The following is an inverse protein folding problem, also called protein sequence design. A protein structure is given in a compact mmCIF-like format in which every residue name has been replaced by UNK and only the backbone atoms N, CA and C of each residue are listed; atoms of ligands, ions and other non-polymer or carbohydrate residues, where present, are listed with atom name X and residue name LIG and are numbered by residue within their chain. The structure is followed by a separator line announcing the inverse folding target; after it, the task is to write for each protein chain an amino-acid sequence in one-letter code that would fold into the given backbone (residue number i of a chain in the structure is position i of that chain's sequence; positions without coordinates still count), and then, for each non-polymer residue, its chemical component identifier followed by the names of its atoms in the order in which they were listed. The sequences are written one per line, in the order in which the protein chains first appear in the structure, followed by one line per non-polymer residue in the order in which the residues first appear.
data_IF_213716256105
#
_entry.id   IF_213716256105
#
_cell.length_a   1.000
_cell.length_b   1.000
_cell.length_c   1.000
_cell.angle_alpha   90.00
_cell.angle_beta   90.00
_cell.angle_gamma   90.00
#
_symmetry.space_group_name_H-M   'P 1'
#
loop_
_entity.id
_entity.type
_entity.pdbx_description
1 polymer ?
#
# COMPACT_ATOMS: atom_id res chain seq x y z
N UNK A 1 -17.18 27.90 -113.59
CA UNK A 1 -18.07 28.33 -113.92
C UNK A 1 -17.23 29.36 -114.69
N UNK A 2 -16.81 29.47 -115.81
CA UNK A 2 -16.41 30.26 -116.78
C UNK A 2 -16.45 31.60 -116.37
N UNK A 3 -14.90 32.22 -116.69
CA UNK A 3 -14.85 33.66 -116.88
C UNK A 3 -14.83 34.18 -118.28
N UNK A 4 -15.85 34.62 -118.30
CA UNK A 4 -16.33 34.74 -120.20
C UNK A 4 -15.94 36.71 -120.00
N UNK A 5 -14.46 36.63 -120.82
CA UNK A 5 -14.36 38.25 -121.45
C UNK A 5 -15.38 38.61 -122.39
N UNK A 6 -16.04 39.81 -122.51
CA UNK A 6 -16.57 40.30 -123.38
C UNK A 6 -16.49 42.08 -123.53
N UNK A 7 -15.84 43.31 -124.31
CA UNK A 7 -16.00 44.53 -125.40
C UNK A 7 -16.97 45.41 -123.98
N UNK A 8 -15.63 45.85 -124.44
CA UNK A 8 -15.88 47.44 -124.48
C UNK A 8 -17.16 48.09 -125.99
N UNK A 9 -17.89 48.81 -126.12
CA UNK A 9 -18.15 49.96 -127.03
C UNK A 9 -19.83 50.52 -126.39
N UNK A 10 -20.05 51.82 -126.75
CA UNK A 10 -19.63 52.91 -126.66
C UNK A 10 -20.28 53.38 -125.69
N UNK A 11 -19.31 55.01 -125.14
CA UNK A 11 -19.56 55.53 -123.95
C UNK A 11 -20.77 56.77 -123.68
N UNK A 12 -21.71 56.85 -124.96
CA UNK A 12 -22.40 57.89 -125.20
C UNK A 12 -23.87 57.16 -124.94
N UNK A 13 -23.74 55.81 -124.52
CA UNK A 13 -25.18 55.64 -124.53
C UNK A 13 -25.49 55.02 -122.69
N UNK A 14 -24.72 54.67 -122.18
CA UNK A 14 -24.26 54.41 -120.67
C UNK A 14 -25.01 55.74 -119.72
N UNK A 15 -24.97 56.98 -120.10
CA UNK A 15 -25.23 57.78 -119.40
C UNK A 15 -27.00 58.24 -119.65
N UNK A 16 -27.57 57.69 -120.50
CA UNK A 16 -28.58 57.92 -120.74
C UNK A 16 -29.61 56.70 -120.30
N UNK A 17 -28.97 56.03 -119.71
CA UNK A 17 -29.05 54.59 -119.52
C UNK A 17 -29.33 54.46 -117.74
N UNK A 18 -28.52 55.46 -117.66
CA UNK A 18 -28.45 55.58 -115.83
C UNK A 18 -29.14 56.29 -115.05
N UNK A 19 -29.58 57.27 -115.87
CA UNK A 19 -30.77 58.24 -115.33
C UNK A 19 -32.15 57.18 -116.00
N UNK A 20 -32.38 56.45 -116.79
CA UNK A 20 -33.63 56.07 -116.77
C UNK A 20 -32.99 54.67 -115.73
N UNK A 21 -32.30 54.48 -115.71
CA UNK A 21 -31.76 53.26 -114.52
C UNK A 21 -32.50 53.81 -112.48
N UNK A 22 -31.96 54.99 -112.64
CA UNK A 22 -32.16 55.96 -110.95
C UNK A 22 -33.66 55.87 -111.11
N UNK A 23 -34.25 56.55 -112.46
CA UNK A 23 -35.35 57.15 -112.47
C UNK A 23 -36.35 55.67 -111.70
N UNK A 24 -36.10 54.63 -112.30
CA UNK A 24 -36.99 53.14 -112.38
C UNK A 24 -36.52 52.51 -110.95
N UNK A 25 -35.22 52.64 -110.61
CA UNK A 25 -34.50 51.93 -109.15
C UNK A 25 -33.86 53.29 -108.44
N UNK A 26 -33.82 54.04 -107.50
CA UNK A 26 -33.41 55.42 -107.05
C UNK A 26 -32.66 54.51 -105.98
N UNK A 27 -32.80 53.36 -105.30
CA UNK A 27 -32.13 52.37 -104.79
C UNK A 27 -30.41 52.26 -105.04
N UNK A 28 -30.00 52.25 -106.20
CA UNK A 28 -29.14 51.88 -106.99
C UNK A 28 -27.80 52.78 -106.69
N UNK A 29 -27.97 54.05 -106.63
CA UNK A 29 -27.15 55.02 -106.17
C UNK A 29 -27.07 55.40 -104.88
N UNK A 30 -27.61 54.47 -104.24
CA UNK A 30 -27.33 54.61 -102.36
C UNK A 30 -26.83 53.18 -102.25
N UNK A 31 -26.03 52.06 -102.94
CA UNK A 31 -24.98 51.13 -103.04
C UNK A 31 -23.83 51.24 -103.64
N UNK A 32 -24.11 51.99 -104.71
CA UNK A 32 -22.94 52.13 -105.75
C UNK A 32 -21.99 53.65 -105.35
N UNK A 33 -21.85 54.23 -104.98
CA UNK A 33 -21.04 55.53 -105.02
C UNK A 33 -20.65 55.99 -106.46
N UNK A 34 -20.03 55.03 -107.12
CA UNK A 34 -19.59 55.73 -109.07
C UNK A 34 -20.59 55.89 -109.62
N UNK A 35 -21.85 55.14 -109.47
CA UNK A 35 -23.36 55.18 -110.19
C UNK A 35 -23.93 56.81 -109.45
N UNK A 36 -24.00 57.04 -108.35
CA UNK A 36 -23.96 58.41 -107.85
C UNK A 36 -23.21 59.26 -108.68
N UNK A 37 -22.41 58.96 -108.79
CA UNK A 37 -21.08 60.76 -109.36
C UNK A 37 -21.82 60.87 -110.97
N UNK A 38 -21.64 59.38 -111.39
CA UNK A 38 -22.39 59.52 -113.00
C UNK A 38 -23.76 60.13 -112.82
N UNK A 39 -24.44 59.79 -112.59
CA UNK A 39 -25.89 60.17 -112.36
C UNK A 39 -25.99 61.55 -111.84
N UNK A 40 -24.98 62.29 -110.78
CA UNK A 40 -24.79 63.46 -110.50
C UNK A 40 -23.65 64.43 -111.62
N UNK A 41 -23.43 64.13 -112.38
CA UNK A 41 -22.46 64.70 -113.01
C UNK A 41 -23.26 65.39 -114.27
N UNK A 42 -24.31 64.17 -114.91
CA UNK A 42 -25.36 64.44 -115.76
C UNK A 42 -26.46 65.45 -115.46
N UNK A 43 -26.95 65.46 -114.26
CA UNK A 43 -27.63 66.24 -113.27
C UNK A 43 -27.04 67.57 -114.06
N UNK A 44 -26.05 68.15 -113.18
CA UNK A 44 -25.30 69.19 -113.35
C UNK A 44 -25.01 69.46 -114.67
N UNK A 45 -24.84 68.38 -115.54
CA UNK A 45 -24.30 68.72 -117.22
C UNK A 45 -26.00 69.28 -117.79
N UNK A 46 -27.03 68.60 -117.39
CA UNK A 46 -28.05 69.05 -117.86
C UNK A 46 -29.03 70.58 -117.44
N UNK A 47 -28.33 70.87 -116.19
CA UNK A 47 -29.14 72.37 -115.50
C UNK A 47 -28.88 73.55 -116.22
N UNK A 48 -30.09 73.98 -116.51
CA UNK A 48 -30.64 74.93 -117.51
C UNK A 48 -29.42 76.61 -116.48
N UNK A 49 -28.63 76.47 -116.06
CA UNK A 49 -27.45 77.66 -115.59
C UNK A 49 -27.78 78.91 -115.73
N UNK A 50 -27.64 79.17 -117.29
CA UNK A 50 -27.29 79.89 -118.55
C UNK A 50 -28.88 80.79 -118.62
N UNK A 51 -29.99 80.47 -117.93
CA UNK A 51 -31.72 81.16 -118.26
C UNK A 51 -31.45 82.46 -117.62
N UNK A 52 -32.02 83.11 -118.26
CA UNK A 52 -32.12 84.79 -118.32
C UNK A 52 -33.10 84.54 -117.06
N UNK A 53 -32.57 84.64 -115.72
CA UNK A 53 -33.21 85.73 -114.41
C UNK A 53 -34.24 86.60 -115.18
N UNK A 54 -34.09 87.85 -115.38
CA UNK A 54 -35.03 88.85 -115.55
C UNK A 54 -36.29 88.57 -116.43
N UNK A 55 -36.44 87.80 -117.05
CA UNK A 55 -38.00 86.73 -117.85
C UNK A 55 -38.19 86.20 -116.83
N UNK A 56 -39.19 86.29 -117.18
CA UNK A 56 -40.43 85.28 -116.26
C UNK A 56 -39.78 83.48 -116.61
N UNK A 57 -39.92 83.47 -117.90
CA UNK A 57 -40.01 82.30 -118.59
C UNK A 57 -38.68 81.84 -118.15
N UNK A 58 -37.32 82.29 -118.09
CA UNK A 58 -36.00 82.12 -117.31
C UNK A 58 -36.19 81.47 -115.79
N UNK A 59 -37.36 82.26 -115.02
CA UNK A 59 -37.14 81.84 -113.90
C UNK A 59 -38.04 80.71 -113.38
N UNK A 60 -38.80 80.47 -114.53
CA UNK A 60 -39.70 79.34 -114.41
C UNK A 60 -39.03 78.13 -114.71
N UNK A 61 -38.19 77.91 -115.95
CA UNK A 61 -37.21 77.24 -115.93
C UNK A 61 -36.28 76.60 -115.20
N UNK A 62 -35.71 77.91 -114.08
CA UNK A 62 -35.00 76.91 -113.13
C UNK A 62 -35.83 76.25 -111.65
N UNK A 63 -37.05 77.15 -111.69
CA UNK A 63 -37.82 76.29 -110.58
C UNK A 63 -38.12 75.38 -110.95
N UNK A 64 -38.73 74.67 -111.93
CA UNK A 64 -39.22 73.70 -112.80
C UNK A 64 -38.19 72.45 -112.70
N UNK A 65 -36.63 72.59 -113.04
CA UNK A 65 -35.32 72.18 -112.78
C UNK A 65 -34.89 71.69 -111.39
N UNK A 66 -35.26 72.95 -110.20
CA UNK A 66 -34.85 72.47 -108.85
C UNK A 66 -35.90 71.60 -108.43
N UNK A 67 -37.39 71.68 -109.11
CA UNK A 67 -38.13 71.10 -108.87
C UNK A 67 -38.04 69.38 -108.93
N UNK A 68 -37.55 69.19 -110.25
CA UNK A 68 -37.21 67.80 -110.59
C UNK A 68 -36.06 67.26 -109.62
N UNK A 69 -35.06 68.33 -109.37
CA UNK A 69 -34.00 67.57 -109.01
C UNK A 69 -34.31 66.94 -107.44
N UNK A 70 -35.34 68.22 -106.64
CA UNK A 70 -35.93 67.65 -105.06
C UNK A 70 -36.91 65.87 -105.46
N UNK A 71 -37.40 65.90 -106.64
CA UNK A 71 -38.18 65.17 -106.62
C UNK A 71 -37.06 63.54 -106.69
N UNK A 72 -36.14 63.92 -107.52
CA UNK A 72 -35.23 62.75 -107.58
C UNK A 72 -34.74 62.25 -106.49
N UNK A 73 -34.00 63.74 -105.77
CA UNK A 73 -33.79 63.14 -104.35
C UNK A 73 -34.96 62.65 -103.24
N UNK A 74 -35.68 63.09 -103.48
CA UNK A 74 -37.45 62.40 -102.81
C UNK A 74 -37.43 61.25 -103.32
N UNK A 75 -37.56 60.55 -104.48
CA UNK A 75 -37.21 59.03 -104.68
C UNK A 75 -35.88 57.97 -104.12
N UNK A 76 -34.63 58.70 -104.29
CA UNK A 76 -33.82 58.20 -103.30
C UNK A 76 -33.99 58.70 -102.16
N UNK A 77 -34.50 59.06 -101.21
CA UNK A 77 -34.99 59.06 -99.96
C UNK A 77 -35.82 57.74 -99.56
N UNK A 78 -36.89 57.51 -100.50
CA UNK A 78 -37.99 56.77 -100.42
C UNK A 78 -37.29 55.30 -100.48
N UNK A 79 -36.35 55.19 -101.55
CA UNK A 79 -35.67 54.03 -101.55
C UNK A 79 -34.65 53.31 -100.12
N UNK A 80 -34.04 54.43 -100.15
CA UNK A 80 -33.38 54.65 -98.66
C UNK A 80 -33.99 53.98 -97.78
N UNK A 81 -35.06 54.58 -97.43
CA UNK A 81 -36.40 54.09 -96.19
C UNK A 81 -36.65 52.22 -96.48
N UNK A 82 -37.20 52.29 -97.73
CA UNK A 82 -37.82 50.82 -98.12
C UNK A 82 -36.18 49.96 -98.12
N UNK A 83 -35.34 49.98 -98.42
CA UNK A 83 -34.19 49.01 -98.26
C UNK A 83 -34.09 48.57 -96.60
N UNK A 84 -33.56 50.04 -96.10
CA UNK A 84 -33.01 49.73 -94.84
C UNK A 84 -34.44 49.29 -94.10
N UNK A 85 -35.61 49.21 -94.24
CA UNK A 85 -36.62 48.57 -93.95
C UNK A 85 -36.61 46.63 -94.17
N UNK A 86 -36.59 46.85 -95.14
CA UNK A 86 -36.09 45.23 -95.38
C UNK A 86 -34.62 45.11 -95.07
N UNK A 87 -33.58 45.61 -95.05
CA UNK A 87 -32.38 44.92 -93.91
C UNK A 87 -32.68 44.48 -92.61
N UNK A 88 -33.21 45.61 -92.20
CA UNK A 88 -33.94 45.22 -90.34
C UNK A 88 -34.93 44.13 -90.39
N UNK A 89 -35.93 44.03 -91.35
CA UNK A 89 -36.99 42.88 -91.17
C UNK A 89 -36.13 41.90 -91.50
N UNK A 90 -35.41 41.37 -92.54
CA UNK A 90 -34.59 40.51 -92.73
C UNK A 90 -33.47 39.87 -91.74
N UNK A 91 -32.64 40.80 -90.88
CA UNK A 91 -32.29 40.99 -89.81
C UNK A 91 -32.63 40.66 -88.71
N UNK A 92 -33.68 40.51 -88.27
CA UNK A 92 -34.89 40.64 -87.42
C UNK A 92 -35.29 38.86 -87.47
N UNK A 93 -35.73 38.97 -88.93
CA UNK A 93 -35.88 37.31 -88.83
C UNK A 93 -34.91 36.13 -88.79
N UNK A 94 -33.85 36.63 -89.39
CA UNK A 94 -32.71 35.27 -89.50
C UNK A 94 -32.62 35.30 -87.62
N UNK A 95 -32.98 36.39 -87.24
CA UNK A 95 -32.21 36.43 -85.48
C UNK A 95 -33.34 35.71 -84.87
N UNK A 96 -34.57 36.22 -84.77
CA UNK A 96 -35.76 34.91 -84.09
C UNK A 96 -35.27 33.58 -84.68
N UNK A 97 -35.06 32.96 -85.99
CA UNK A 97 -34.97 31.89 -86.67
C UNK A 97 -33.53 31.77 -86.06
N UNK A 98 -32.24 32.14 -86.16
CA UNK A 98 -31.24 31.39 -85.30
C UNK A 98 -31.26 31.01 -84.18
N UNK A 99 -31.81 31.77 -83.18
CA UNK A 99 -32.62 31.66 -81.75
C UNK A 99 -33.19 30.27 -81.66
N UNK A 100 -34.38 29.90 -82.45
CA UNK A 100 -35.11 28.98 -81.96
C UNK A 100 -34.48 27.70 -82.98
N UNK A 101 -33.70 27.85 -84.07
CA UNK A 101 -32.45 26.60 -84.62
C UNK A 101 -31.23 26.17 -83.19
N UNK A 102 -31.20 27.30 -82.66
CA UNK A 102 -30.07 27.11 -81.46
C UNK A 102 -30.80 25.66 -80.38
N UNK A 103 -32.14 26.49 -80.10
CA UNK A 103 -32.81 25.70 -79.50
C UNK A 103 -32.90 24.62 -79.11
N UNK A 104 -32.90 24.14 -80.54
CA UNK A 104 -34.06 23.03 -81.14
C UNK A 104 -32.73 21.95 -81.58
N UNK A 105 -31.27 23.29 -81.78
CA UNK A 105 -30.31 21.70 -81.59
C UNK A 105 -29.32 21.21 -80.46
N UNK A 106 -29.76 22.21 -79.66
CA UNK A 106 -29.31 22.19 -78.02
C UNK A 106 -30.29 21.09 -77.40
N UNK A 107 -31.64 20.62 -77.29
CA UNK A 107 -32.54 20.05 -77.32
C UNK A 107 -32.41 18.88 -77.86
N UNK A 108 -31.62 19.23 -79.27
CA UNK A 108 -31.45 17.53 -79.54
C UNK A 108 -30.08 16.90 -79.30
N UNK A 109 -29.35 17.64 -79.01
CA UNK A 109 -27.78 17.68 -78.73
C UNK A 109 -28.24 16.95 -76.83
N UNK A 110 -28.74 17.21 -76.48
CA UNK A 110 -29.56 16.91 -74.85
C UNK A 110 -29.72 15.56 -75.02
N UNK A 111 -30.65 15.19 -76.14
CA UNK A 111 -31.40 14.34 -75.85
C UNK A 111 -30.83 13.08 -76.44
N UNK A 112 -30.08 12.98 -77.44
CA UNK A 112 -28.98 11.99 -78.21
C UNK A 112 -28.06 11.72 -76.73
N UNK A 113 -27.39 12.81 -75.96
CA UNK A 113 -26.51 12.57 -74.86
C UNK A 113 -27.29 12.03 -73.95
N UNK A 114 -28.48 11.86 -73.69
CA UNK A 114 -28.85 11.78 -72.61
C UNK A 114 -28.79 9.76 -72.00
N UNK A 115 -29.16 9.49 -72.95
CA UNK A 115 -28.37 7.34 -72.67
C UNK A 115 -26.65 7.74 -72.13
N UNK A 116 -25.93 8.08 -72.82
CA UNK A 116 -24.49 8.20 -72.37
C UNK A 116 -24.33 8.79 -70.68
N UNK A 117 -25.32 10.08 -70.86
CA UNK A 117 -25.16 10.42 -69.31
C UNK A 117 -25.55 9.82 -68.28
N UNK A 118 -26.88 8.86 -68.54
CA UNK A 118 -27.74 7.80 -67.59
C UNK A 118 -26.95 6.88 -67.51
N UNK A 119 -26.37 6.71 -68.47
CA UNK A 119 -25.03 5.22 -68.45
C UNK A 119 -23.68 5.94 -67.51
N UNK A 120 -23.29 6.83 -67.88
CA UNK A 120 -21.78 7.31 -67.01
C UNK A 120 -22.47 7.77 -65.41
N UNK A 121 -23.61 7.63 -65.24
CA UNK A 121 -23.93 8.01 -63.63
C UNK A 121 -24.41 6.40 -63.43
N UNK A 122 -25.01 6.05 -64.03
CA UNK A 122 -25.40 4.28 -62.98
C UNK A 122 -24.02 3.87 -63.17
N UNK A 123 -23.21 3.83 -64.02
CA UNK A 123 -21.59 2.99 -63.89
C UNK A 123 -21.05 3.57 -62.68
N UNK A 124 -20.95 5.11 -62.49
CA UNK A 124 -20.45 5.50 -61.81
C UNK A 124 -21.13 4.90 -60.04
N UNK A 125 -22.28 4.84 -59.83
CA UNK A 125 -23.03 4.53 -59.01
C UNK A 125 -22.90 3.17 -59.00
N UNK A 126 -22.27 2.53 -59.58
CA UNK A 126 -22.22 0.82 -59.26
C UNK A 126 -21.06 0.62 -59.03
N UNK A 127 -19.53 1.53 -59.51
CA UNK A 127 -18.15 1.43 -58.91
C UNK A 127 -18.43 1.86 -57.66
N UNK A 128 -19.12 3.15 -57.57
CA UNK A 128 -18.88 4.09 -56.02
C UNK A 128 -19.47 2.47 -54.74
N UNK A 129 -20.86 1.83 -55.53
CA UNK A 129 -21.07 1.05 -54.28
C UNK A 129 -20.09 -0.08 -54.22
N UNK A 130 -19.82 -0.82 -55.10
CA UNK A 130 -18.82 -1.52 -55.17
C UNK A 130 -17.54 -1.15 -54.20
N UNK A 131 -16.96 -0.12 -54.09
CA UNK A 131 -15.99 0.62 -53.66
C UNK A 131 -16.01 0.03 -51.59
N UNK A 132 -17.48 1.07 -51.81
CA UNK A 132 -18.13 0.69 -50.43
C UNK A 132 -18.31 -0.29 -49.50
N UNK A 133 -18.26 -1.32 -50.36
CA UNK A 133 -18.44 -2.69 -49.98
C UNK A 133 -17.25 -3.48 -50.06
N UNK A 134 -16.14 -3.14 -50.37
CA UNK A 134 -15.10 -3.63 -50.55
C UNK A 134 -14.21 -3.10 -49.30
N UNK A 135 -14.92 -1.93 -49.07
CA UNK A 135 -14.30 -1.11 -47.80
C UNK A 135 -14.86 -1.80 -46.89
N UNK A 136 -16.26 -1.91 -47.17
CA UNK A 136 -17.01 -2.53 -45.99
C UNK A 136 -16.35 -4.40 -45.38
N UNK A 137 -16.03 -5.01 -46.21
CA UNK A 137 -15.48 -5.85 -45.96
C UNK A 137 -14.03 -5.98 -45.56
N UNK A 138 -13.31 -5.01 -45.60
CA UNK A 138 -11.86 -4.97 -45.33
C UNK A 138 -12.23 -4.51 -43.54
N UNK A 139 -13.08 -3.86 -43.47
CA UNK A 139 -13.42 -3.35 -41.75
C UNK A 139 -14.05 -3.99 -41.28
N UNK A 140 -14.51 -5.33 -41.73
CA UNK A 140 -15.57 -6.08 -41.13
C UNK A 140 -14.06 -7.22 -40.41
N UNK A 141 -13.29 -7.19 -41.12
CA UNK A 141 -12.44 -8.02 -40.71
C UNK A 141 -11.20 -7.88 -39.66
N UNK A 142 -12.09 -6.65 -38.99
CA UNK A 142 -11.00 -6.10 -38.06
C UNK A 142 -11.72 -6.44 -36.53
N UNK A 143 -10.71 -7.35 -35.61
CA UNK A 143 -11.18 -7.83 -34.47
C UNK A 143 -10.45 -7.32 -33.59
N UNK A 144 -11.80 -6.13 -32.50
CA UNK A 144 -11.00 -5.11 -31.40
C UNK A 144 -11.43 -6.00 -30.06
N UNK A 145 -10.86 -5.25 -29.01
CA UNK A 145 -11.10 -5.86 -28.09
C UNK A 145 -12.64 -5.69 -27.45
N UNK A 146 -13.45 -5.10 -27.71
CA UNK A 146 -15.28 -5.01 -27.43
C UNK A 146 -15.61 -6.36 -28.20
N UNK A 147 -15.20 -6.61 -28.78
CA UNK A 147 -15.38 -7.78 -29.78
C UNK A 147 -15.95 -9.37 -29.06
N UNK A 148 -16.78 -10.17 -29.27
CA UNK A 148 -17.39 -11.25 -28.39
C UNK A 148 -16.97 -12.28 -29.59
N UNK A 149 -17.64 -13.60 -29.26
CA UNK A 149 -17.48 -14.73 -29.78
C UNK A 149 -19.11 -14.29 -30.46
N UNK A 150 -19.35 -14.15 -30.08
CA UNK A 150 -21.20 -13.84 -30.94
C UNK A 150 -21.21 -12.75 -31.93
N UNK A 151 -20.51 -11.96 -31.83
CA UNK A 151 -20.24 -10.59 -32.49
C UNK A 151 -19.28 -11.15 -34.09
N UNK A 152 -18.30 -11.65 -32.94
CA UNK A 152 -17.53 -11.94 -34.33
C UNK A 152 -18.31 -13.02 -35.36
N UNK A 153 -19.22 -14.18 -34.97
CA UNK A 153 -19.48 -15.02 -35.17
C UNK A 153 -20.57 -14.20 -35.83
N UNK A 154 -21.14 -13.47 -35.92
CA UNK A 154 -22.31 -12.94 -36.49
C UNK A 154 -21.98 -12.05 -37.93
N UNK A 155 -20.74 -10.93 -37.27
CA UNK A 155 -19.84 -10.59 -38.65
C UNK A 155 -19.33 -11.24 -40.28
N UNK A 156 -18.90 -12.36 -39.42
CA UNK A 156 -18.28 -13.78 -40.16
C UNK A 156 -19.31 -14.44 -40.76
N UNK A 157 -20.66 -14.52 -40.33
CA UNK A 157 -21.45 -15.05 -41.40
C UNK A 157 -22.46 -14.17 -42.60
N UNK A 158 -21.88 -12.60 -42.32
CA UNK A 158 -22.75 -11.70 -42.66
C UNK A 158 -21.16 -11.61 -44.35
N UNK A 159 -20.03 -11.31 -43.40
CA UNK A 159 -19.22 -11.19 -45.31
C UNK A 159 -19.17 -12.78 -45.51
N UNK A 160 -19.53 -13.76 -44.88
CA UNK A 160 -19.41 -15.34 -45.75
C UNK A 160 -20.70 -15.03 -47.26
N UNK A 161 -21.85 -14.37 -46.41
CA UNK A 161 -22.76 -14.39 -47.29
C UNK A 161 -22.75 -13.40 -48.42
N UNK A 162 -21.72 -12.50 -48.72
CA UNK A 162 -21.25 -11.36 -49.31
C UNK A 162 -21.15 -11.96 -50.93
N UNK A 163 -22.20 -12.24 -51.89
CA UNK A 163 -21.68 -12.60 -52.88
C UNK A 163 -21.11 -11.75 -53.97
N UNK A 164 -19.58 -11.58 -54.23
CA UNK A 164 -18.63 -11.43 -55.49
C UNK A 164 -18.99 -12.09 -56.19
N UNK A 165 -19.70 -10.93 -57.63
CA UNK A 165 -20.19 -11.37 -58.81
C UNK A 165 -20.01 -10.29 -59.75
N UNK A 166 -20.23 -10.60 -61.06
CA UNK A 166 -20.31 -9.17 -62.06
C UNK A 166 -20.56 -8.11 -62.02
N UNK A 167 -21.46 -8.27 -60.79
CA UNK A 167 -21.53 -6.95 -60.56
C UNK A 167 -20.21 -5.77 -60.20
N UNK A 168 -19.16 -6.60 -60.01
CA UNK A 168 -17.65 -5.76 -59.57
C UNK A 168 -17.37 -5.67 -60.74
N UNK A 169 -17.42 -6.60 -61.58
CA UNK A 169 -16.37 -5.89 -62.98
C UNK A 169 -14.98 -6.30 -62.16
N UNK A 170 -13.91 -5.41 -62.99
CA UNK A 170 -12.76 -5.47 -62.47
C UNK A 170 -12.37 -5.62 -61.52
N UNK A 171 -13.35 -4.99 -60.29
CA UNK A 171 -12.97 -4.76 -59.37
C UNK A 171 -13.28 -5.90 -58.69
N UNK A 172 -13.86 -6.73 -58.99
CA UNK A 172 -13.89 -8.59 -58.33
C UNK A 172 -13.08 -9.26 -57.66
N UNK A 173 -11.66 -9.32 -58.46
CA UNK A 173 -10.24 -10.18 -57.75
C UNK A 173 -10.47 -8.82 -56.36
N UNK A 174 -10.24 -7.73 -56.53
CA UNK A 174 -10.06 -7.03 -54.81
C UNK A 174 -11.10 -7.16 -54.24
N UNK A 175 -12.15 -7.68 -54.58
CA UNK A 175 -13.71 -7.70 -53.37
C UNK A 175 -13.45 -8.99 -52.74
N UNK A 176 -12.72 -10.42 -53.75
CA UNK A 176 -12.75 -11.51 -53.52
C UNK A 176 -11.76 -11.82 -52.49
N UNK A 177 -10.47 -10.84 -52.62
CA UNK A 177 -9.37 -10.89 -51.57
C UNK A 177 -9.90 -10.13 -50.16
N UNK A 178 -10.76 -9.13 -50.56
CA UNK A 178 -11.04 -8.85 -48.88
C UNK A 178 -11.78 -9.41 -48.30
N UNK A 179 -13.16 -9.88 -48.98
CA UNK A 179 -13.66 -10.74 -48.75
C UNK A 179 -12.81 -12.20 -47.76
N UNK A 180 -12.08 -12.73 -48.80
CA UNK A 180 -11.34 -13.94 -47.96
C UNK A 180 -10.23 -13.73 -47.02
N UNK A 181 -9.71 -12.28 -47.14
CA UNK A 181 -9.03 -11.98 -45.89
C UNK A 181 -9.92 -11.45 -44.75
N UNK A 182 -10.91 -10.78 -45.00
CA UNK A 182 -11.46 -10.58 -43.39
C UNK A 182 -12.37 -11.95 -42.98
N UNK A 183 -12.78 -13.35 -43.89
CA UNK A 183 -12.66 -14.74 -43.15
C UNK A 183 -11.88 -14.78 -42.07
N UNK A 184 -10.51 -15.07 -42.82
CA UNK A 184 -9.25 -15.84 -42.78
C UNK A 184 -9.18 -14.82 -41.24
N UNK A 185 -9.09 -13.68 -41.13
CA UNK A 185 -9.44 -12.95 -40.10
C UNK A 185 -10.27 -12.73 -38.84
N UNK A 186 -11.41 -13.00 -39.28
CA UNK A 186 -12.39 -13.32 -38.12
C UNK A 186 -12.51 -14.65 -37.87
N UNK A 187 -12.04 -15.64 -38.32
CA UNK A 187 -11.80 -17.01 -38.44
C UNK A 187 -10.51 -17.49 -37.00
N UNK A 188 -9.92 -16.17 -37.11
CA UNK A 188 -8.70 -16.62 -36.67
C UNK A 188 -8.64 -16.15 -35.31
N UNK A 189 -9.48 -14.82 -35.18
CA UNK A 189 -10.17 -14.13 -33.95
C UNK A 189 -11.08 -15.00 -32.72
N UNK A 190 -12.23 -15.33 -33.89
CA UNK A 190 -13.20 -16.24 -33.43
C UNK A 190 -12.42 -17.14 -32.34
N UNK A 191 -11.33 -18.20 -32.88
CA UNK A 191 -10.69 -19.34 -32.24
C UNK A 191 -9.67 -18.39 -30.95
N UNK A 192 -9.33 -17.26 -31.19
CA UNK A 192 -8.79 -16.86 -30.17
C UNK A 192 -9.84 -16.55 -28.82
N UNK A 193 -11.08 -16.01 -29.26
CA UNK A 193 -12.00 -15.42 -28.26
C UNK A 193 -12.83 -16.58 -27.29
N UNK A 194 -12.61 -17.41 -28.50
CA UNK A 194 -13.01 -19.28 -27.62
C UNK A 194 -12.05 -19.64 -26.97
N UNK A 195 -10.99 -19.93 -27.11
CA UNK A 195 -9.93 -20.41 -26.16
C UNK A 195 -9.82 -19.47 -24.86
N UNK A 196 -10.04 -17.97 -25.26
CA UNK A 196 -9.99 -17.05 -23.75
C UNK A 196 -10.99 -17.69 -23.19
N UNK A 197 -11.84 -17.61 -23.56
CA UNK A 197 -13.86 -17.61 -22.69
C UNK A 197 -13.46 -18.96 -22.06
N UNK A 198 -13.07 -20.19 -23.19
CA UNK A 198 -12.64 -21.32 -22.03
C UNK A 198 -11.64 -21.44 -21.21
N UNK A 199 -10.65 -20.76 -21.35
CA UNK A 199 -9.41 -20.14 -19.97
C UNK A 199 -9.85 -20.21 -19.00
N UNK A 200 -10.86 -18.76 -19.42
CA UNK A 200 -11.78 -18.11 -18.11
C UNK A 200 -12.27 -19.26 -17.47
N UNK A 201 -13.40 -19.88 -17.49
CA UNK A 201 -14.06 -20.68 -17.71
C UNK A 201 -13.35 -22.11 -17.04
N UNK A 202 -12.17 -22.27 -17.07
CA UNK A 202 -11.89 -23.63 -16.83
C UNK A 202 -10.88 -22.67 -15.14
N UNK A 203 -10.19 -21.49 -15.52
CA UNK A 203 -9.60 -20.71 -14.27
C UNK A 203 -10.92 -20.42 -12.70
N UNK A 204 -11.89 -20.18 -13.33
CA UNK A 204 -13.10 -20.06 -12.36
C UNK A 204 -13.48 -21.17 -11.78
N UNK A 205 -13.15 -22.62 -12.52
CA UNK A 205 -13.78 -23.93 -11.74
C UNK A 205 -12.51 -24.14 -11.14
N UNK A 206 -11.76 -24.06 -11.57
CA UNK A 206 -10.19 -23.88 -10.96
C UNK A 206 -10.16 -23.51 -9.11
N UNK A 207 -10.46 -21.90 -9.58
CA UNK A 207 -10.44 -21.43 -8.39
C UNK A 207 -12.04 -21.84 -7.07
N UNK A 208 -13.20 -22.64 -7.99
CA UNK A 208 -13.77 -22.79 -7.29
C UNK A 208 -13.67 -24.22 -6.32
N UNK A 209 -12.83 -25.08 -7.34
CA UNK A 209 -12.34 -26.48 -6.43
C UNK A 209 -11.57 -25.80 -5.35
N UNK A 210 -10.22 -25.30 -5.44
CA UNK A 210 -9.37 -24.51 -4.92
C UNK A 210 -9.75 -24.05 -3.27
N UNK A 211 -10.73 -22.75 -3.59
CA UNK A 211 -12.07 -22.74 -2.71
C UNK A 211 -12.55 -23.46 -1.99
N UNK A 212 -13.36 -24.71 -2.61
CA UNK A 212 -14.08 -25.54 -1.79
C UNK A 212 -12.90 -26.60 -1.11
N UNK A 213 -12.19 -27.27 -1.61
CA UNK A 213 -10.86 -27.51 -0.81
C UNK A 213 -10.74 -26.53 0.42
N UNK A 214 -9.93 -25.56 -0.06
CA UNK A 214 -9.38 -24.74 1.36
C UNK A 214 -10.56 -24.71 2.70
N UNK A 215 -12.44 -24.86 1.94
CA UNK A 215 -13.39 -24.66 2.90
C UNK A 215 -13.50 -25.86 3.80
N UNK A 216 -13.38 -27.08 2.94
CA UNK A 216 -12.95 -28.43 3.39
C UNK A 216 -11.92 -28.74 4.49
N UNK A 217 -10.84 -27.87 4.34
CA UNK A 217 -9.39 -28.16 4.73
C UNK A 217 -9.89 -27.06 6.27
N UNK A 218 -10.52 -26.13 6.01
CA UNK A 218 -10.63 -25.41 7.44
C UNK A 218 -11.69 -26.12 8.23
N UNK A 219 -12.85 -26.80 7.93
CA UNK A 219 -13.91 -27.37 8.63
C UNK A 219 -13.18 -28.45 9.33
N UNK A 220 -12.29 -28.98 8.78
CA UNK A 220 -11.20 -30.08 9.03
C UNK A 220 -10.22 -29.76 9.96
N UNK A 221 -9.61 -28.76 10.19
CA UNK A 221 -8.91 -28.00 11.09
C UNK A 221 -9.66 -27.30 12.09
N UNK A 222 -10.49 -26.90 12.12
CA UNK A 222 -11.60 -26.46 13.11
C UNK A 222 -12.48 -27.49 13.99
N UNK A 223 -12.57 -28.74 13.77
CA UNK A 223 -12.88 -29.69 14.23
C UNK A 223 -12.06 -30.65 14.64
N UNK A 224 -10.77 -31.05 14.08
CA UNK A 224 -9.68 -30.97 14.82
C UNK A 224 -9.25 -30.50 15.96
N UNK A 225 -8.92 -28.80 16.10
CA UNK A 225 -9.00 -28.18 17.25
C UNK A 225 -10.10 -28.32 18.29
N UNK A 226 -11.46 -28.60 17.83
CA UNK A 226 -12.17 -28.56 18.49
C UNK A 226 -12.85 -29.90 19.35
N UNK A 227 -12.03 -30.79 18.91
CA UNK A 227 -11.60 -32.12 19.76
C UNK A 227 -10.44 -32.52 20.47
N UNK A 228 -9.42 -31.06 20.08
CA UNK A 228 -8.44 -31.34 21.16
C UNK A 228 -8.47 -30.33 21.99
N UNK A 229 -9.79 -29.64 21.90
CA UNK A 229 -9.74 -28.43 23.18
C UNK A 229 -10.31 -29.62 24.25
N UNK A 230 -11.79 -29.94 23.27
CA UNK A 230 -12.08 -31.04 24.22
C UNK A 230 -11.81 -32.18 25.27
N UNK A 231 -10.70 -32.64 24.32
CA UNK A 231 -9.58 -33.92 25.35
C UNK A 231 -8.98 -33.31 25.77
N UNK A 232 -8.35 -31.93 25.51
CA UNK A 232 -7.29 -30.85 26.97
C UNK A 232 -8.58 -30.75 27.77
N UNK A 233 -9.56 -30.00 27.49
CA UNK A 233 -10.43 -29.55 28.99
C UNK A 233 -10.64 -31.25 29.81
N UNK A 234 -11.41 -32.56 29.34
CA UNK A 234 -11.19 -33.55 30.00
C UNK A 234 -9.80 -33.84 30.84
N UNK A 235 -8.89 -34.18 29.90
CA UNK A 235 -7.59 -34.21 30.97
C UNK A 235 -7.73 -33.19 31.77
N UNK A 236 -7.98 -31.72 31.11
CA UNK A 236 -7.15 -30.37 32.66
C UNK A 236 -8.67 -31.02 34.09
N UNK A 237 -9.82 -31.53 33.42
CA UNK A 237 -10.75 -32.09 34.52
C UNK A 237 -10.50 -33.15 35.02
N UNK A 238 -9.71 -33.80 34.96
CA UNK A 238 -9.23 -35.17 35.45
C UNK A 238 -7.95 -35.07 36.20
N UNK A 239 -7.02 -34.03 35.76
CA UNK A 239 -6.14 -33.78 36.40
C UNK A 239 -6.23 -32.79 38.07
N UNK A 240 -6.90 -32.42 37.67
CA UNK A 240 -8.05 -31.31 38.33
C UNK A 240 -8.40 -32.16 39.62
N UNK A 241 -8.95 -33.16 39.24
CA UNK A 241 -10.09 -34.01 40.04
C UNK A 241 -8.97 -34.84 40.95
N UNK A 242 -7.86 -35.23 40.30
CA UNK A 242 -6.75 -36.24 40.83
C UNK A 242 -6.26 -35.14 41.72
N UNK A 243 -5.97 -33.65 41.67
CA UNK A 243 -5.04 -32.84 42.32
C UNK A 243 -5.97 -33.14 43.71
N UNK A 244 -7.18 -32.20 43.50
CA UNK A 244 -8.08 -32.10 44.65
C UNK A 244 -8.82 -33.53 45.45
N UNK A 245 -8.04 -35.11 44.83
CA UNK A 245 -8.43 -36.31 45.89
C UNK A 245 -6.97 -36.10 47.10
N UNK A 246 -6.07 -35.59 45.88
CA UNK A 246 -4.16 -35.90 46.74
C UNK A 246 -4.61 -34.88 47.30
N UNK A 247 -4.78 -33.62 47.26
CA UNK A 247 -4.83 -32.94 48.16
C UNK A 247 -5.92 -32.84 49.61
N UNK A 248 -7.06 -33.64 49.25
CA UNK A 248 -8.10 -33.96 50.38
C UNK A 248 -7.19 -35.54 51.36
N UNK A 249 -6.47 -36.44 50.34
CA UNK A 249 -5.98 -36.99 50.84
C UNK A 249 -4.58 -36.97 52.13
N UNK A 250 -3.91 -35.81 51.47
CA UNK A 250 -2.80 -35.11 52.46
C UNK A 250 -3.69 -34.15 53.26
N UNK A 251 -4.71 -33.85 53.62
CA UNK A 251 -5.40 -32.97 54.69
C UNK A 251 -5.86 -33.92 55.41
N UNK A 252 -5.91 -35.40 54.97
CA UNK A 252 -6.49 -36.30 56.19
C UNK A 252 -5.04 -37.20 56.52
N UNK A 253 -4.02 -37.27 55.64
CA UNK A 253 -2.67 -37.52 56.75
C UNK A 253 -2.13 -36.75 57.24
N UNK A 254 -2.52 -35.67 57.06
CA UNK A 254 -1.66 -34.39 58.59
C UNK A 254 -2.26 -34.20 58.93
N UNK A 255 -3.99 -34.24 59.24
CA UNK A 255 -4.86 -34.44 60.11
C UNK A 255 -4.85 -35.83 61.14
N UNK A 256 -4.97 -36.67 60.24
CA UNK A 256 -3.83 -38.34 61.17
C UNK A 256 -2.87 -37.76 61.88
N UNK A 257 -1.53 -37.37 61.36
CA UNK A 257 -0.61 -36.98 62.01
C UNK A 257 -0.14 -36.11 63.04
N UNK A 258 -0.93 -34.83 62.74
CA UNK A 258 -1.30 -34.06 63.73
C UNK A 258 -1.76 -34.69 65.58
N UNK A 259 -2.90 -35.51 64.73
CA UNK A 259 -3.78 -36.55 65.70
C UNK A 259 -2.51 -37.13 66.43
N UNK A 260 -1.89 -37.75 66.17
CA UNK A 260 -0.75 -39.11 66.09
C UNK A 260 0.33 -38.22 66.86
N UNK A 261 0.88 -37.25 66.38
CA UNK A 261 1.38 -36.61 67.40
C UNK A 261 1.07 -35.61 68.55
N UNK A 262 0.30 -34.86 68.63
CA UNK A 262 -1.14 -34.75 70.18
C UNK A 262 -0.84 -36.11 70.75
N UNK A 263 -1.07 -37.38 70.24
CA UNK A 263 -1.46 -38.28 71.18
C UNK A 263 -0.21 -38.63 71.92
N UNK A 264 0.98 -38.33 70.72
CA UNK A 264 2.20 -39.05 71.50
C UNK A 264 2.64 -37.77 72.60
N UNK A 265 2.40 -36.55 72.30
CA UNK A 265 2.78 -35.57 72.88
C UNK A 265 1.99 -35.49 74.51
N UNK A 266 1.09 -35.77 74.11
CA UNK A 266 -0.17 -36.31 75.46
C UNK A 266 0.31 -37.35 76.58
N UNK A 267 1.25 -38.67 75.54
CA UNK A 267 1.61 -39.70 76.61
C UNK A 267 2.70 -39.52 76.66
N UNK A 268 3.78 -38.65 76.37
CA UNK A 268 4.88 -38.09 77.10
C UNK A 268 4.68 -37.13 77.59
N UNK A 269 3.33 -36.39 77.94
CA UNK A 269 3.48 -35.62 78.89
C UNK A 269 3.02 -36.34 80.47
N UNK A 270 2.39 -37.24 80.39
CA UNK A 270 1.78 -38.33 81.29
C UNK A 270 2.89 -39.30 81.59
N UNK A 271 3.51 -40.08 80.67
CA UNK A 271 4.97 -40.56 81.10
C UNK A 271 6.09 -39.84 81.77
N UNK A 272 6.33 -38.16 81.51
CA UNK A 272 6.90 -37.35 82.43
C UNK A 272 5.79 -37.06 84.10
N UNK A 273 4.93 -36.73 83.54
CA UNK A 273 4.25 -36.48 85.10
C UNK A 273 4.40 -37.86 85.70
N UNK A 274 4.61 -39.00 85.35
CA UNK A 274 4.44 -39.88 86.48
C UNK A 274 6.12 -40.21 86.60
N UNK A 275 7.21 -39.99 85.81
CA UNK A 275 8.55 -40.11 86.24
C UNK A 275 8.59 -38.78 87.13
N UNK A 276 8.04 -37.92 87.09
CA UNK A 276 8.25 -36.59 88.17
C UNK A 276 7.43 -37.42 89.16
N UNK A 277 6.48 -38.03 89.58
CA UNK A 277 5.75 -38.08 90.68
C UNK A 277 6.59 -39.15 91.84
N UNK A 278 7.58 -40.75 90.58
CA UNK A 278 8.17 -41.29 90.96
C UNK A 278 9.46 -40.97 91.71
N UNK A 279 9.94 -39.68 91.15
CA UNK A 279 11.42 -39.24 91.44
C UNK A 279 11.04 -38.25 92.54
N UNK A 280 10.00 -37.69 93.03
CA UNK A 280 9.82 -37.13 94.25
C UNK A 280 9.39 -37.76 95.48
N UNK A 281 8.38 -38.75 95.21
CA UNK A 281 8.32 -40.02 95.99
C UNK A 281 9.74 -40.80 96.43
N UNK A 282 10.67 -40.97 95.48
CA UNK A 282 11.91 -41.61 95.60
C UNK A 282 13.09 -40.27 96.19
N UNK A 283 12.55 -38.98 96.85
CA UNK A 283 13.34 -37.92 96.71
C UNK A 283 12.93 -37.50 98.24
N UNK A 284 11.11 -38.09 98.32
CA UNK A 284 10.65 -37.46 99.72
C UNK A 284 11.16 -39.19 100.54
N UNK A 285 11.36 -39.99 100.04
CA UNK A 285 12.13 -41.40 100.94
C UNK A 285 13.46 -40.97 101.29
N UNK A 286 14.16 -40.98 100.53
CA UNK A 286 15.75 -39.84 100.79
C UNK A 286 16.03 -39.16 101.60
N UNK A 287 14.54 -37.65 102.15
CA UNK A 287 14.89 -36.96 102.81
C UNK A 287 14.77 -37.41 104.36
N UNK A 288 13.35 -38.43 104.23
CA UNK A 288 12.62 -39.28 105.58
C UNK A 288 13.83 -39.89 105.92
N UNK A 289 15.00 -40.79 105.29
CA UNK A 289 16.08 -41.43 105.90
C UNK A 289 17.48 -40.90 106.29
N UNK A 290 17.68 -39.51 105.46
CA UNK A 290 18.23 -38.63 105.92
C UNK A 290 17.80 -37.92 106.86
N UNK A 291 16.95 -37.62 107.50
CA UNK A 291 16.49 -36.74 108.76
C UNK A 291 16.57 -37.97 109.65
N UNK A 292 15.98 -39.36 109.43
CA UNK A 292 16.30 -40.10 110.47
C UNK A 292 17.65 -40.58 110.98
N UNK A 293 18.81 -40.64 110.12
CA UNK A 293 19.62 -40.39 110.01
C UNK A 293 20.49 -39.60 110.77
N UNK A 294 19.95 -37.80 110.78
CA UNK A 294 20.75 -36.88 111.11
C UNK A 294 20.31 -36.77 112.78
N UNK A 295 19.08 -37.10 112.76
CA UNK A 295 18.20 -37.06 114.72
C UNK A 295 19.02 -38.37 115.24
N UNK A 296 19.35 -39.35 114.76
CA UNK A 296 19.88 -40.70 115.50
C UNK A 296 21.55 -39.76 115.90
N UNK A 297 22.41 -38.88 114.60
CA UNK A 297 23.50 -38.24 115.04
C UNK A 297 23.73 -37.64 116.11
N UNK A 298 22.24 -36.97 116.10
CA UNK A 298 21.96 -35.46 116.80
C UNK A 298 22.34 -36.21 118.29
N UNK A 299 21.23 -37.35 118.49
CA UNK A 299 20.94 -37.97 119.99
C UNK A 299 22.55 -38.30 120.13
N UNK A 300 23.08 -39.18 119.41
CA UNK A 300 24.90 -39.87 119.64
C UNK A 300 25.41 -38.63 120.14
N UNK A 301 25.35 -37.30 119.40
CA UNK A 301 26.46 -36.80 119.46
C UNK A 301 26.47 -35.74 121.32
N UNK A 302 25.17 -35.38 121.50
CA UNK A 302 24.63 -34.89 122.21
C UNK A 302 24.90 -35.24 124.04
N UNK A 303 24.76 -36.61 123.64
CA UNK A 303 25.39 -37.70 124.63
C UNK A 303 27.02 -37.90 124.89
N UNK A 304 27.59 -38.07 124.03
CA UNK A 304 28.80 -37.81 123.95
C UNK A 304 29.29 -36.48 124.47
N UNK A 305 28.63 -35.37 124.24
CA UNK A 305 29.14 -33.85 124.69
C UNK A 305 28.97 -33.87 126.38
N UNK A 306 27.94 -34.49 126.30
CA UNK A 306 27.68 -34.86 127.91
C UNK A 306 28.72 -34.94 128.99
N UNK A 307 29.92 -36.36 128.42
CA UNK A 307 30.27 -37.10 129.05
C UNK A 307 31.61 -36.70 128.55
N UNK A 308 32.14 -35.95 127.56
CA UNK A 308 33.06 -35.40 127.28
C UNK A 308 33.33 -34.01 128.00
N UNK A 309 32.17 -33.00 128.40
CA UNK A 309 32.72 -31.77 129.21
C UNK A 309 32.46 -31.88 130.75
N UNK A 310 32.49 -33.04 131.44
CA UNK A 310 32.85 -33.82 132.59
C UNK A 310 33.77 -34.10 132.99
N UNK A 311 34.57 -34.67 131.83
CA UNK A 311 35.89 -35.41 131.78
C UNK A 311 37.21 -34.20 132.00
N UNK A 312 36.70 -33.62 130.82
CA UNK A 312 37.69 -31.77 130.73
C UNK A 312 37.99 -31.30 131.96
N UNK A 313 36.64 -31.03 132.64
CA UNK A 313 36.20 -30.03 134.11
C UNK A 313 37.78 -31.00 135.15
N UNK A 314 37.56 -32.12 135.33
CA UNK A 314 38.28 -33.24 136.03
C UNK A 314 39.83 -33.11 135.60
N UNK A 315 40.11 -33.49 134.67
CA UNK A 315 41.42 -32.98 133.68
C UNK A 315 42.26 -31.89 133.94
N UNK A 316 41.31 -30.50 133.83
CA UNK A 316 41.63 -29.30 133.98
C UNK A 316 42.19 -28.92 135.82
N UNK A 317 41.62 -29.53 136.52
CA UNK A 317 42.16 -29.37 138.05
C UNK A 317 43.04 -30.24 138.33
N UNK A 318 43.43 -31.25 137.88
CA UNK A 318 44.59 -32.22 137.74
C UNK A 318 45.94 -31.47 137.16
N UNK A 319 46.02 -30.81 136.35
CA UNK A 319 46.94 -30.24 135.25
C UNK A 319 47.47 -29.35 136.08
N UNK A 320 46.67 -28.57 136.97
CA UNK A 320 47.03 -26.95 137.86
C UNK A 320 48.06 -27.40 138.71
N UNK A 321 48.14 -29.01 139.13
CA UNK A 321 48.70 -29.47 140.63
C UNK A 321 49.68 -30.03 140.51
N UNK A 322 50.02 -30.72 138.50
CA UNK A 322 50.98 -30.83 138.77
C UNK A 322 52.14 -29.79 138.01
N UNK A 323 52.16 -28.96 137.08
CA UNK A 323 52.92 -27.96 136.65
C UNK A 323 53.37 -27.02 137.93
N UNK A 324 52.88 -26.80 139.06
CA UNK A 324 53.57 -26.24 140.12
C UNK A 324 54.23 -27.45 141.19
N UNK A 325 54.64 -28.41 141.02
CA UNK A 325 55.26 -29.25 141.67
C UNK A 325 56.61 -29.94 140.76
N UNK A 326 56.43 -29.42 139.40
CA UNK A 326 57.98 -29.72 138.38
C UNK A 326 58.94 -28.49 138.86
N UNK A 327 58.04 -27.12 138.83
CA UNK A 327 59.01 -25.91 138.75
C UNK A 327 60.11 -25.71 140.01
N UNK A 328 59.57 -26.79 141.33
CA UNK A 328 60.01 -26.56 142.53
C UNK A 328 61.66 -27.91 142.42
N UNK A 329 61.74 -28.43 141.49
CA UNK A 329 62.61 -30.10 141.10
C UNK A 329 63.54 -29.47 140.66
N UNK A 330 63.60 -28.04 139.77
CA UNK A 330 64.40 -27.82 138.52
C UNK A 330 65.73 -27.16 139.47
N UNK A 331 64.86 -26.64 140.58
CA UNK A 331 66.13 -25.20 140.90
C UNK A 331 66.84 -25.76 141.52
N UNK A 332 66.65 -27.11 142.37
CA UNK A 332 67.18 -27.45 143.32
C UNK A 332 68.24 -28.35 143.22
N UNK A 333 68.39 -28.82 142.01
CA UNK A 333 69.45 -29.35 141.10
C UNK A 333 70.35 -28.46 140.52
N UNK A 334 70.18 -26.99 140.39
CA UNK A 334 70.89 -25.94 139.68
C UNK A 334 71.75 -25.50 140.44
N UNK A 335 71.11 -25.44 142.00
CA UNK A 335 72.27 -24.95 143.13
C UNK A 335 72.93 -25.79 143.44
N UNK A 336 72.93 -26.94 143.24
CA UNK A 336 73.29 -28.26 144.02
C UNK A 336 74.77 -28.39 143.47
N UNK A 337 74.88 -28.22 141.91
CA UNK A 337 75.79 -27.89 140.95
C UNK A 337 76.86 -27.30 141.16
N UNK A 338 76.60 -26.04 141.24
CA UNK A 338 77.23 -24.58 141.18
C UNK A 338 78.33 -24.78 142.79
N UNK A 339 77.17 -25.56 143.41
CA UNK A 339 78.29 -25.41 144.95
C UNK A 339 79.49 -26.52 145.10
N UNK A 340 79.14 -27.88 144.42
CA UNK A 340 80.22 -29.09 143.75
C UNK A 340 81.08 -28.11 143.11
N UNK A 341 81.00 -27.47 141.57
CA UNK A 341 82.12 -26.89 141.46
C UNK A 341 82.85 -26.15 141.56
N UNK A 342 82.37 -24.98 142.54
CA UNK A 342 82.95 -24.15 143.45
C UNK A 342 84.01 -24.59 144.30
N UNK A 343 83.52 -26.05 145.19
CA UNK A 343 84.31 -26.59 146.60
C UNK A 343 85.57 -27.49 145.16
N UNK A 344 85.53 -27.83 143.88
CA UNK A 344 86.33 -28.20 143.18
C UNK A 344 87.26 -27.80 143.09
N UNK A 345 87.59 -26.39 142.38
CA UNK A 345 87.89 -25.38 142.44
C UNK A 345 88.83 -24.78 143.49
N UNK A 346 88.59 -24.78 144.34
CA UNK A 346 89.11 -24.46 145.65
C UNK A 346 90.32 -25.96 146.33
N UNK A 347 90.14 -27.51 145.94
CA UNK A 347 90.50 -28.28 145.95
C UNK A 347 91.68 -28.30 144.99
N UNK A 348 91.84 -27.65 143.80
CA UNK A 348 92.33 -28.15 142.96
C UNK A 348 93.51 -26.88 143.25
N UNK A 349 93.72 -25.79 144.30
CA UNK A 349 94.48 -24.57 144.28
C UNK A 349 95.27 -25.00 145.77
N UNK A 350 95.18 -26.39 145.90
CA UNK A 350 95.84 -26.85 147.68
C UNK A 350 95.30 -26.53 148.28
N UNK A 351 94.14 -26.30 148.94
CA UNK A 351 93.25 -27.25 150.18
C UNK A 351 92.62 -28.31 150.24
N UNK A 352 92.88 -28.94 151.57
CA UNK A 352 92.20 -29.96 151.75
C UNK A 352 90.63 -30.09 151.30
N UNK A 353 89.99 -31.29 151.16
CA UNK A 353 88.15 -31.40 151.00
C UNK A 353 87.52 -30.30 152.15
N UNK A 354 88.11 -30.84 153.30
CA UNK A 354 87.41 -29.91 154.69
C UNK A 354 87.42 -28.53 155.03
N UNK A 355 88.81 -28.48 154.25
CA UNK A 355 89.06 -26.73 154.17
C UNK A 355 88.16 -26.08 152.91
N UNK A 356 87.91 -26.80 152.10
CA UNK A 356 87.52 -26.30 150.81
C UNK A 356 86.31 -26.37 150.78
N UNK A 357 85.41 -27.41 151.53
CA UNK A 357 84.01 -27.16 151.87
C UNK A 357 83.44 -25.80 152.83
N UNK A 358 84.23 -25.68 153.76
CA UNK A 358 84.27 -24.63 154.63
C UNK A 358 83.95 -23.38 154.19
N UNK A 359 85.65 -23.23 153.44
CA UNK A 359 85.59 -22.10 152.11
C UNK A 359 84.32 -21.69 151.77
N UNK A 360 83.44 -22.70 150.86
CA UNK A 360 82.04 -22.65 149.94
C UNK A 360 81.31 -22.21 150.81
N UNK A 361 81.13 -22.82 151.42
CA UNK A 361 80.17 -22.67 152.79
C UNK A 361 79.85 -21.47 153.38
N UNK A 362 81.56 -20.39 153.57
CA UNK A 362 81.47 -19.53 154.30
C UNK A 362 81.10 -18.02 153.32
N UNK A 363 81.13 -18.50 152.10
CA UNK A 363 80.88 -17.54 150.92
C UNK A 363 79.54 -17.40 150.87
N UNK A 364 78.50 -18.85 150.82
CA UNK A 364 77.41 -18.92 150.95
C UNK A 364 76.30 -18.15 151.81
N UNK A 365 77.49 -18.27 153.12
CA UNK A 365 76.74 -17.64 153.84
C UNK A 365 76.84 -16.31 154.12
N UNK A 366 77.88 -15.42 153.13
CA UNK A 366 78.62 -14.11 152.97
C UNK A 366 79.46 -13.94 154.24
N UNK A 367 79.73 -14.71 155.03
CA UNK A 367 80.74 -14.43 155.78
C UNK A 367 82.21 -14.33 155.89
N UNK A 368 82.40 -14.26 154.37
CA UNK A 368 83.75 -13.62 153.44
C UNK A 368 83.43 -12.19 152.82
N UNK A 369 83.67 -11.19 153.50
CA UNK A 369 83.57 -9.74 152.91
C UNK A 369 83.73 -9.54 151.37
N UNK A 370 82.94 -9.16 150.10
CA UNK A 370 83.07 -8.76 149.00
C UNK A 370 83.52 -10.31 147.98
N UNK A 371 82.76 -11.15 148.35
CA UNK A 371 82.79 -12.30 147.19
C UNK A 371 81.38 -13.50 147.57
N UNK A 372 80.65 -13.21 146.28
CA UNK A 372 79.97 -14.10 146.40
C UNK A 372 79.29 -15.19 145.34
N UNK A 373 78.67 -16.25 145.83
CA UNK A 373 78.32 -17.44 144.62
C UNK A 373 76.84 -17.20 144.32
N UNK A 374 77.04 -17.40 142.92
CA UNK A 374 75.60 -17.12 141.97
C UNK A 374 75.18 -18.33 141.65
N UNK A 375 74.01 -18.88 141.79
CA UNK A 375 73.79 -19.98 141.77
C UNK A 375 73.23 -20.18 139.75
#
# INVERSE_FOLDING_TARGET
MEAATLNLEPVASAGTDLAIAVASDPGIVLIDSQKFDAWYDKLKAEAPTDADVSTSKGRDVLRSYAAKVRSEKAGIDKARLRLTKEWRDMTAQANAAGKIIGERLESLAAEVRKPLTDWEAAEKARVDACRSKIDWLINAGVVTMDDTVETVRTRGSEVYSVEVGEAFGDMAGEAEAAKANAIATLKAGLSRLEREEAERAELEKLRAEAAAREAKEAAEREERERVEREAAEKRAAEERRIAAEKAEAERIERERKEAAEAAQRDAERKAQAERDRIQREHDEALAAERRRAEDAERAAQAERDRVAAERAAAEAEAQRLADEQAAREADKKHRTSVKTAAKQAFMSCGADEETAKKIVMAIIAGEVPAITLRF
#
